data_IF_351831426565
#
_entry.id   IF_351831426565
#
_cell.length_a   1.000
_cell.length_b   1.000
_cell.length_c   1.000
_cell.angle_alpha   90.00
_cell.angle_beta   90.00
_cell.angle_gamma   90.00
#
_symmetry.space_group_name_H-M   'P 1'
#
loop_
_entity.id
_entity.type
_entity.pdbx_description
1 polymer ?
#
# COMPACT_ATOMS: atom_id res chain seq x y z
N UNK A 1 3.69 -8.75 1.83
CA UNK A 1 4.14 -7.68 2.02
C UNK A 1 4.77 -8.16 0.25
N UNK A 2 5.21 -9.19 -0.44
CA UNK A 2 6.02 -8.76 -1.83
C UNK A 2 5.04 -8.29 -2.46
N UNK A 3 4.14 -8.49 -2.92
CA UNK A 3 2.88 -7.35 -3.31
C UNK A 3 3.33 -6.16 -3.18
N UNK A 4 3.23 -5.83 -2.07
CA UNK A 4 3.39 -3.87 -1.46
C UNK A 4 4.40 -3.37 -2.13
N UNK A 5 5.32 -4.81 -1.98
CA UNK A 5 6.90 -4.30 -2.33
C UNK A 5 6.80 -3.54 -3.89
N UNK A 6 6.62 -4.83 -4.63
CA UNK A 6 6.17 -4.99 -6.45
C UNK A 6 5.74 -3.51 -6.49
N UNK A 7 4.28 -3.12 -5.60
CA UNK A 7 3.53 -2.20 -6.29
C UNK A 7 4.61 -0.38 -6.03
N UNK A 8 5.33 -0.75 -4.72
CA UNK A 8 6.37 0.57 -4.58
C UNK A 8 6.85 0.46 -5.73
N UNK A 9 7.76 -0.02 -6.14
CA UNK A 9 8.84 -0.74 -7.22
C UNK A 9 8.30 0.02 -8.55
N UNK A 10 7.30 -0.58 -8.91
CA UNK A 10 6.40 -0.30 -9.92
C UNK A 10 5.93 1.28 -10.25
N UNK A 11 5.47 1.98 -9.42
CA UNK A 11 5.47 3.64 -8.97
C UNK A 11 6.76 3.98 -9.27
N UNK A 12 8.03 3.90 -8.54
CA UNK A 12 9.14 4.54 -8.54
C UNK A 12 9.68 4.37 -9.57
N UNK A 13 9.49 3.34 -10.30
CA UNK A 13 10.24 3.10 -11.87
C UNK A 13 9.28 3.06 -12.87
N UNK A 14 8.53 4.06 -12.39
CA UNK A 14 7.14 4.49 -13.77
C UNK A 14 6.45 3.35 -14.80
N UNK A 15 6.52 1.88 -14.16
CA UNK A 15 6.58 0.58 -14.72
C UNK A 15 4.90 1.05 -15.92
N UNK A 16 4.18 1.81 -14.95
CA UNK A 16 2.52 1.74 -15.78
C UNK A 16 2.55 3.08 -17.18
N UNK A 17 3.54 3.95 -16.44
CA UNK A 17 3.85 4.74 -18.27
C UNK A 17 4.64 3.97 -19.16
N UNK A 18 5.37 3.34 -19.13
CA UNK A 18 6.60 2.68 -19.77
C UNK A 18 5.86 1.50 -20.64
N UNK A 19 4.71 0.89 -19.81
CA UNK A 19 4.39 0.14 -20.33
C UNK A 19 3.00 0.64 -21.48
N UNK A 20 2.40 1.75 -20.98
CA UNK A 20 1.58 2.72 -21.68
C UNK A 20 2.32 3.02 -23.23
N UNK A 21 3.77 3.11 -22.80
CA UNK A 21 4.57 4.44 -24.10
C UNK A 21 4.69 2.95 -24.90
N UNK A 22 5.11 1.74 -24.88
CA UNK A 22 5.08 0.49 -25.49
C UNK A 22 4.25 0.18 -26.21
N UNK A 23 3.14 -0.01 -25.77
CA UNK A 23 1.83 -0.12 -26.33
C UNK A 23 1.33 0.41 -27.60
N UNK A 24 1.75 1.43 -27.35
CA UNK A 24 2.05 2.77 -28.54
C UNK A 24 2.81 2.90 -29.66
N UNK A 25 3.69 1.96 -29.08
CA UNK A 25 4.96 2.07 -30.12
C UNK A 25 5.93 3.08 -29.80
N UNK A 26 6.26 3.60 -29.05
CA UNK A 26 7.09 4.48 -28.21
C UNK A 26 7.76 3.98 -27.42
N UNK A 27 9.30 4.10 -28.30
CA UNK A 27 9.92 3.42 -27.63
C UNK A 27 11.64 4.47 -27.00
N UNK A 28 10.90 5.90 -26.64
CA UNK A 28 12.12 7.08 -26.52
C UNK A 28 12.20 6.82 -25.02
N UNK A 29 13.85 7.33 -25.04
CA UNK A 29 13.83 7.54 -23.20
C UNK A 29 13.55 8.89 -22.71
N UNK A 30 12.73 9.56 -21.72
CA UNK A 30 12.32 10.51 -21.68
C UNK A 30 12.74 11.39 -20.15
N UNK A 31 13.50 12.31 -19.76
CA UNK A 31 13.45 12.73 -18.74
C UNK A 31 12.53 12.10 -17.28
N UNK A 32 11.18 12.29 -17.72
CA UNK A 32 10.00 11.99 -17.09
C UNK A 32 9.98 10.65 -16.65
N UNK A 33 11.10 9.57 -16.90
CA UNK A 33 10.82 7.90 -16.36
C UNK A 33 12.20 7.89 -15.60
N UNK A 34 13.14 9.25 -15.69
CA UNK A 34 13.90 8.77 -14.84
C UNK A 34 14.08 8.38 -13.52
N UNK A 35 14.28 7.97 -12.61
CA UNK A 35 14.34 6.81 -12.08
C UNK A 35 15.27 6.85 -11.32
N UNK A 36 15.01 7.18 -9.53
CA UNK A 36 16.61 6.82 -8.54
C UNK A 36 16.40 5.35 -8.12
N UNK A 37 17.99 4.73 -7.80
CA UNK A 37 18.07 3.32 -7.70
C UNK A 37 17.03 3.08 -6.11
N UNK A 38 16.36 1.99 -5.92
CA UNK A 38 15.88 1.45 -4.92
C UNK A 38 16.32 1.78 -3.54
N UNK A 39 17.97 1.06 -3.59
CA UNK A 39 18.90 1.79 -2.36
C UNK A 39 19.44 3.25 -2.04
N UNK A 40 19.24 3.76 -2.58
CA UNK A 40 19.62 5.45 -2.37
C UNK A 40 18.11 6.24 -1.89
N UNK A 41 16.66 5.84 -1.90
CA UNK A 41 15.65 5.83 -1.09
C UNK A 41 15.07 5.42 0.35
N UNK A 42 14.60 6.58 0.86
CA UNK A 42 13.91 6.39 2.27
C UNK A 42 12.86 5.90 1.96
N UNK A 43 12.47 4.65 3.08
CA UNK A 43 11.22 3.77 2.96
C UNK A 43 10.37 4.29 4.23
N UNK A 44 9.45 4.81 4.27
CA UNK A 44 8.63 4.74 5.82
C UNK A 44 7.40 3.50 5.66
N UNK A 45 7.48 2.38 6.94
CA UNK A 45 6.45 1.43 7.17
C UNK A 45 5.72 2.18 8.11
N UNK A 46 4.18 2.52 8.21
CA UNK A 46 3.32 2.56 8.74
C UNK A 46 2.68 1.50 9.10
N UNK A 47 2.74 1.05 10.38
CA UNK A 47 2.60 -0.06 10.79
C UNK A 47 3.61 -1.32 10.74
N UNK A 48 3.95 -2.14 11.72
CA UNK A 48 5.04 -2.79 11.91
C UNK A 48 4.30 -3.82 12.53
N UNK A 49 3.45 -4.53 12.19
CA UNK A 49 2.79 -5.90 12.32
C UNK A 49 3.17 -6.96 11.57
N UNK A 50 2.32 -8.40 11.28
CA UNK A 50 3.00 -9.26 10.12
C UNK A 50 3.37 -8.67 8.98
N UNK A 51 2.82 -8.10 8.36
CA UNK A 51 2.92 -7.69 7.05
C UNK A 51 4.01 -6.79 7.10
N UNK A 52 3.90 -5.56 7.92
CA UNK A 52 4.73 -4.19 7.76
C UNK A 52 6.19 -4.83 8.24
N UNK A 53 6.23 -5.45 9.10
CA UNK A 53 7.51 -5.90 9.55
C UNK A 53 8.64 -6.76 8.23
N UNK A 54 7.73 -7.94 7.80
CA UNK A 54 7.88 -8.53 6.12
C UNK A 54 8.64 -7.05 4.59
N UNK A 55 7.42 -6.43 4.96
CA UNK A 55 7.68 -5.12 4.54
C UNK A 55 9.00 -4.29 4.40
N UNK A 56 8.86 -3.98 5.79
CA UNK A 56 10.46 -3.75 6.25
C UNK A 56 11.48 -4.26 6.03
N UNK A 57 11.76 -5.84 6.59
CA UNK A 57 12.60 -6.64 6.24
C UNK A 57 13.59 -6.40 4.65
N UNK A 58 12.33 -6.70 3.69
CA UNK A 58 12.41 -6.42 2.38
C UNK A 58 13.12 -5.28 1.76
N UNK A 59 12.82 -4.21 2.43
CA UNK A 59 13.30 -2.69 1.68
C UNK A 59 14.74 -2.81 2.18
N UNK A 60 15.16 -3.08 3.89
CA UNK A 60 16.23 -3.26 4.57
C UNK A 60 17.21 -4.19 3.86
N UNK A 61 16.91 -5.30 3.91
CA UNK A 61 17.97 -6.33 3.50
C UNK A 61 18.14 -6.35 1.76
N UNK A 62 17.01 -6.52 1.46
CA UNK A 62 16.74 -6.87 -0.06
C UNK A 62 17.56 -6.03 -0.67
N UNK A 63 17.06 -4.74 -0.48
CA UNK A 63 17.06 -3.50 -1.49
C UNK A 63 18.31 -2.47 -0.91
N UNK A 64 18.62 -2.70 0.98
CA UNK A 64 19.72 -1.82 1.46
C UNK A 64 19.07 -0.71 1.48
N UNK A 65 17.65 -0.23 1.37
CA UNK A 65 17.20 0.94 1.88
C UNK A 65 17.52 1.38 3.38
N UNK A 66 17.10 2.98 3.80
CA UNK A 66 17.14 3.16 4.95
C UNK A 66 15.72 3.51 5.49
N UNK A 67 15.57 2.31 6.46
CA UNK A 67 13.88 2.12 6.48
C UNK A 67 13.99 2.95 7.75
N UNK A 68 12.70 3.77 8.08
CA UNK A 68 12.05 3.75 9.15
C UNK A 68 10.87 3.35 9.48
N UNK A 69 10.13 3.55 10.66
CA UNK A 69 8.96 2.73 10.73
C UNK A 69 8.04 3.80 12.09
N UNK A 70 6.95 3.81 11.77
CA UNK A 70 6.04 3.99 12.90
C UNK A 70 4.85 3.08 13.71
N UNK A 71 4.77 2.26 14.50
CA UNK A 71 3.78 1.61 15.47
C UNK A 71 3.26 1.86 16.74
N UNK A 72 2.42 2.36 17.11
CA UNK A 72 2.62 2.63 18.81
C UNK A 72 2.46 1.12 19.68
N UNK A 73 2.85 0.25 19.17
CA UNK A 73 3.43 -1.17 20.01
C UNK A 73 5.07 -1.33 18.86
N UNK A 74 5.88 -1.02 19.23
CA UNK A 74 6.96 -1.27 18.03
C UNK A 74 7.35 -2.73 18.80
N UNK A 75 7.86 -3.70 17.33
CA UNK A 75 8.03 -4.95 17.53
C UNK A 75 9.89 -5.18 17.47
N UNK A 76 10.20 -6.08 18.66
CA UNK A 76 11.36 -6.00 18.57
C UNK A 76 12.43 -6.69 17.72
N UNK A 77 11.44 -7.72 17.01
CA UNK A 77 11.40 -8.42 15.80
C UNK A 77 11.70 -7.74 14.54
N UNK A 78 11.18 -6.65 14.67
CA UNK A 78 11.68 -5.63 13.21
C UNK A 78 12.45 -4.64 13.55
N UNK A 79 12.91 -4.08 14.80
CA UNK A 79 13.93 -3.47 15.15
C UNK A 79 15.31 -3.61 14.26
N UNK A 80 15.83 -4.74 14.09
CA UNK A 80 17.10 -4.82 13.12
C UNK A 80 16.95 -4.58 12.07
N UNK A 81 15.52 -3.78 11.32
CA UNK A 81 15.35 -3.88 10.13
C UNK A 81 14.97 -2.29 9.86
N UNK A 82 14.56 -1.58 11.24
CA UNK A 82 13.98 -0.10 10.73
C UNK A 82 14.52 0.76 12.40
N UNK A 83 14.60 1.85 11.77
CA UNK A 83 14.50 3.30 13.18
C UNK A 83 13.13 3.87 13.19
N UNK A 84 12.36 3.23 13.84
CA UNK A 84 11.38 4.10 14.89
C UNK A 84 11.05 5.16 15.48
N UNK A 85 10.36 5.99 14.49
CA UNK A 85 9.85 7.39 15.02
C UNK A 85 9.14 7.31 16.35
N UNK A 86 8.74 8.80 16.44
CA UNK A 86 7.80 8.87 17.92
C UNK A 86 6.18 9.30 17.72
N UNK A 87 6.00 9.44 15.83
CA UNK A 87 4.85 9.61 15.30
C UNK A 87 5.12 9.43 14.24
N UNK A 88 3.84 9.07 12.91
CA UNK A 88 3.78 8.80 11.52
C UNK A 88 4.63 10.35 10.47
N UNK A 89 3.81 11.45 11.54
CA UNK A 89 4.78 12.74 10.88
C UNK A 89 6.04 12.49 10.76
N UNK A 90 6.66 12.19 11.83
CA UNK A 90 7.95 11.72 12.04
C UNK A 90 8.86 10.59 10.89
N UNK A 91 7.99 9.71 10.88
CA UNK A 91 8.09 8.60 9.70
C UNK A 91 8.27 9.18 8.33
N UNK A 92 7.34 10.19 7.90
CA UNK A 92 6.91 10.32 6.32
C UNK A 92 7.75 11.60 6.00
N UNK A 93 7.70 12.52 7.01
CA UNK A 93 8.85 13.77 6.49
C UNK A 93 9.49 13.49 5.79
N UNK A 94 10.65 12.57 5.53
CA UNK A 94 11.68 12.52 4.95
C UNK A 94 11.90 11.28 4.10
N UNK A 95 10.89 10.87 3.92
CA UNK A 95 10.55 9.31 3.02
C UNK A 95 10.56 9.38 1.53
N UNK A 96 11.07 8.64 1.04
CA UNK A 96 10.81 9.05 -0.78
C UNK A 96 9.55 8.29 -0.97
N UNK A 97 9.55 6.90 -0.14
CA UNK A 97 8.12 5.88 -0.08
C UNK A 97 7.54 5.54 1.02
N UNK A 98 6.46 5.42 1.29
CA UNK A 98 5.86 5.67 2.90
C UNK A 98 4.29 4.34 2.19
N UNK A 99 4.76 3.77 3.01
CA UNK A 99 3.67 2.06 2.85
C UNK A 99 3.14 1.71 3.95
N UNK A 100 1.64 1.80 3.96
CA UNK A 100 1.01 1.85 5.37
C UNK A 100 0.39 0.00 5.40
N UNK A 101 0.47 -0.36 6.96
CA UNK A 101 -0.14 -1.32 7.11
C UNK A 101 -0.64 -1.57 8.53
N UNK A 102 -1.47 -0.45 8.90
CA UNK A 102 -2.08 -0.66 10.15
C UNK A 102 -4.01 -1.15 9.64
N UNK A 103 -4.03 -1.05 10.57
CA UNK A 103 -5.95 -1.87 10.43
C UNK A 103 -6.76 -0.27 10.60
N UNK A 104 -7.70 -0.41 9.65
CA UNK A 104 -8.67 0.23 9.66
C UNK A 104 -9.88 0.49 10.56
N UNK A 105 -9.71 1.74 11.79
CA UNK A 105 -10.80 1.52 13.09
C UNK A 105 -11.54 2.83 12.68
N UNK A 106 -12.59 3.12 13.39
CA UNK A 106 -13.78 4.17 13.39
C UNK A 106 -12.86 4.75 13.81
N UNK A 107 -11.02 5.22 14.29
CA UNK A 107 -10.57 6.41 14.96
C UNK A 107 -9.73 7.14 13.86
N UNK A 108 -9.02 6.20 12.91
CA UNK A 108 -8.55 6.55 12.02
C UNK A 108 -8.99 6.27 10.82
N UNK A 109 -10.41 6.24 10.40
CA UNK A 109 -10.77 6.51 9.13
C UNK A 109 -10.65 7.88 8.58
N UNK A 110 -9.48 8.41 7.23
CA UNK A 110 -9.25 9.12 6.30
C UNK A 110 -8.47 9.85 7.42
N UNK A 111 -7.24 8.88 7.79
CA UNK A 111 -6.05 9.57 8.70
C UNK A 111 -5.05 10.55 7.52
N UNK A 112 -5.26 9.35 6.22
CA UNK A 112 -4.54 10.13 5.18
C UNK A 112 -5.34 11.02 4.24
N UNK A 113 -5.48 12.08 4.63
CA UNK A 113 -5.80 13.64 4.32
C UNK A 113 -5.24 14.33 3.91
N UNK A 114 -5.53 15.52 3.69
CA UNK A 114 -5.13 17.25 2.97
C UNK A 114 -4.06 17.31 3.77
N UNK A 115 -4.22 17.56 5.24
CA UNK A 115 -3.36 18.17 5.72
C UNK A 115 -2.24 16.87 6.01
N UNK A 116 -2.20 15.44 6.07
CA UNK A 116 -1.38 14.39 6.62
C UNK A 116 -0.61 14.36 5.29
N UNK A 117 -1.31 14.53 3.85
CA UNK A 117 -0.09 14.64 2.42
C UNK A 117 0.68 15.92 2.37
N UNK A 118 0.06 16.86 3.05
CA UNK A 118 1.10 18.43 3.08
C UNK A 118 2.49 18.05 3.55
N UNK A 119 2.37 16.70 4.67
CA UNK A 119 3.55 16.53 5.48
C UNK A 119 4.64 15.48 4.75
N UNK A 120 4.08 14.96 3.51
CA UNK A 120 5.04 14.08 2.85
C UNK A 120 6.40 14.80 2.49
N UNK A 121 7.31 14.19 2.43
CA UNK A 121 8.27 14.83 1.83
C UNK A 121 7.74 14.89 0.07
N UNK A 122 8.01 15.70 -0.55
CA UNK A 122 7.69 16.40 -1.94
C UNK A 122 8.32 15.42 -2.72
N UNK A 123 7.33 14.82 -3.87
CA UNK A 123 7.71 14.00 -4.53
C UNK A 123 7.78 12.15 -4.26
N UNK A 124 7.45 12.58 -2.72
CA UNK A 124 7.51 10.68 -2.04
C UNK A 124 5.68 9.89 -2.76
N UNK A 125 6.39 8.61 -3.19
CA UNK A 125 5.36 7.85 -3.33
C UNK A 125 4.72 6.93 -2.33
N UNK A 126 3.16 7.48 -2.36
CA UNK A 126 1.95 6.20 -1.58
C UNK A 126 1.96 5.15 -2.10
N UNK A 127 2.33 3.81 -0.29
CA UNK A 127 1.20 2.43 -1.39
C UNK A 127 0.38 2.36 0.03
N UNK A 128 -0.77 1.96 -0.46
CA UNK A 128 -2.13 1.60 0.29
C UNK A 128 -2.30 -0.14 0.30
N UNK A 129 -1.54 -1.28 0.64
CA UNK A 129 -2.52 -2.39 0.66
C UNK A 129 -2.84 -2.93 1.66
N UNK A 130 -3.32 -2.13 2.80
CA UNK A 130 -3.87 -1.86 3.83
C UNK A 130 -5.62 -1.55 3.91
N UNK A 131 -6.23 -1.08 3.91
CA UNK A 131 -7.63 -0.76 3.68
C UNK A 131 -7.87 0.51 3.11
N UNK A 132 -8.70 0.72 2.31
CA UNK A 132 -9.25 2.17 1.45
C UNK A 132 -9.62 3.41 2.35
N UNK A 133 -10.41 2.79 3.18
CA UNK A 133 -10.82 3.36 4.41
C UNK A 133 -10.11 4.77 5.53
N UNK A 134 -8.82 4.03 5.08
CA UNK A 134 -7.62 5.13 5.88
C UNK A 134 -7.14 6.16 5.29
N UNK A 135 -7.78 6.36 3.59
CA UNK A 135 -6.99 7.19 2.83
C UNK A 135 -8.50 8.19 2.29
N UNK A 136 -8.29 9.41 2.27
CA UNK A 136 -9.45 10.43 1.80
C UNK A 136 -8.55 10.33 -0.02
N UNK A 137 -9.66 9.71 -0.93
CA UNK A 137 -9.24 9.23 -2.24
C UNK A 137 -8.72 11.00 -2.91
N UNK A 138 -9.44 11.93 -2.58
CA UNK A 138 -10.09 13.52 -3.20
C UNK A 138 -8.46 13.60 -3.00
N UNK A 139 -8.06 14.06 -1.59
CA UNK A 139 -7.28 14.39 -0.81
C UNK A 139 -5.86 14.07 -1.71
N UNK A 140 -5.69 12.41 -1.33
CA UNK A 140 -4.39 12.03 -2.71
C UNK A 140 -4.26 12.56 -4.02
N UNK A 141 -5.77 12.70 -5.05
CA UNK A 141 -5.52 12.65 -6.20
C UNK A 141 -5.30 14.77 -5.81
N UNK A 142 -5.70 15.10 -5.48
CA UNK A 142 -5.44 16.76 -5.25
C UNK A 142 -3.81 17.03 -4.81
N UNK A 143 -2.87 16.23 -3.82
CA UNK A 143 -1.80 15.81 -3.93
C UNK A 143 -1.07 15.76 -4.76
N UNK A 144 -1.40 14.44 -5.86
CA UNK A 144 -0.64 14.24 -6.64
C UNK A 144 -0.34 15.63 -8.10
N UNK A 145 -1.80 15.68 -8.25
CA UNK A 145 -1.73 17.11 -8.83
C UNK A 145 -1.00 18.20 -8.51
N UNK A 146 -0.93 18.49 -7.21
CA UNK A 146 0.09 19.29 -6.71
C UNK A 146 1.31 19.12 -6.59
N UNK A 147 2.04 18.02 -7.39
CA UNK A 147 3.40 17.08 -6.96
C UNK A 147 3.92 17.11 -5.71
N UNK A 148 3.03 16.69 -4.95
CA UNK A 148 3.35 16.61 -3.36
C UNK A 148 3.46 15.66 -3.29
N UNK A 149 2.46 14.29 -3.96
CA UNK A 149 2.82 13.20 -4.06
C UNK A 149 3.37 12.93 -5.70
N UNK A 150 4.42 11.91 -5.86
CA UNK A 150 4.63 11.74 -7.49
C UNK A 150 4.18 10.78 -7.65
N UNK A 151 3.42 9.91 -6.94
CA UNK A 151 2.34 8.49 -7.90
C UNK A 151 1.72 8.03 -6.18
N UNK A 152 1.03 6.57 -6.58
CA UNK A 152 0.23 6.09 -5.86
C UNK A 152 0.21 4.61 -6.43
N UNK A 153 0.25 3.81 -5.24
CA UNK A 153 -0.15 2.34 -5.45
C UNK A 153 -1.29 1.82 -4.80
N UNK A 154 -2.22 1.32 -5.01
CA UNK A 154 -3.95 1.46 -4.37
C UNK A 154 -4.37 -0.26 -4.52
N UNK A 155 -4.45 -0.90 -3.80
CA UNK A 155 -4.97 -2.23 -3.55
C UNK A 155 -5.98 -2.39 -2.91
N UNK A 156 -6.29 -1.35 -2.03
CA UNK A 156 -7.64 -1.25 -1.53
C UNK A 156 -8.21 0.39 -2.01
N UNK A 157 -9.68 0.50 -1.83
CA UNK A 157 -10.22 1.79 -1.96
C UNK A 157 -11.18 2.13 -1.19
N UNK A 158 -11.28 2.96 -0.93
CA UNK A 158 -12.65 3.86 0.21
C UNK A 158 -14.03 2.87 0.00
N UNK A 159 -14.70 2.79 -1.66
CA UNK A 159 -15.53 2.51 -1.89
C UNK A 159 -15.62 1.50 -2.67
N UNK A 160 -14.58 0.08 -2.31
CA UNK A 160 -14.74 -0.98 -2.98
C UNK A 160 -15.53 -2.11 -3.23
N UNK A 161 -16.70 -1.89 -1.99
CA UNK A 161 -17.66 -2.81 -1.81
C UNK A 161 -18.79 -2.38 -2.85
N UNK A 162 -19.31 -3.50 -3.03
CA UNK A 162 -20.06 -3.75 -4.55
C UNK A 162 -19.22 -3.69 -5.64
N UNK A 163 -18.12 -3.04 -5.47
CA UNK A 163 -17.42 -2.68 -7.40
C UNK A 163 -16.33 -4.08 -7.25
N UNK A 164 -15.46 -3.89 -6.36
CA UNK A 164 -14.75 -5.44 -6.52
C UNK A 164 -14.96 -6.72 -6.48
N UNK A 165 -14.55 -7.48 -7.24
CA UNK A 165 -14.85 -8.93 -7.16
C UNK A 165 -16.29 -8.87 -8.29
N UNK A 166 -16.27 -7.96 -8.61
CA UNK A 166 -17.41 -7.97 -9.95
C UNK A 166 -17.03 -7.44 -12.06
N UNK A 167 -18.03 -8.43 -12.40
CA UNK A 167 -17.24 -7.72 -13.64
C UNK A 167 -18.50 -6.75 -14.39
N UNK A 168 -17.90 -5.42 -14.55
CA UNK A 168 -17.98 -4.39 -14.58
C UNK A 168 -17.90 -3.70 -16.25
N UNK A 169 -17.85 -4.71 -17.72
CA UNK A 169 -16.80 -4.70 -18.33
C UNK A 169 -17.48 -4.13 -19.60
N UNK A 170 -19.22 -4.61 -19.39
CA UNK A 170 -20.53 -3.95 -20.17
C UNK A 170 -21.04 -2.89 -19.55
N UNK A 171 -21.38 -2.53 -18.27
CA UNK A 171 -22.07 -1.77 -17.36
C UNK A 171 -21.05 -0.28 -17.14
N UNK A 172 -19.87 -0.60 -17.42
CA UNK A 172 -19.06 0.36 -17.14
C UNK A 172 -18.57 0.58 -15.64
N UNK A 173 -18.00 1.62 -14.81
CA UNK A 173 -18.46 2.11 -13.60
C UNK A 173 -18.90 3.31 -13.32
N UNK A 174 -19.79 3.12 -12.30
CA UNK A 174 -20.65 4.17 -12.04
C UNK A 174 -20.02 5.04 -10.89
N UNK A 175 -18.29 5.53 -11.00
CA UNK A 175 -17.52 5.65 -10.35
C UNK A 175 -16.82 6.96 -10.54
N UNK A 176 -16.73 8.05 -10.74
CA UNK A 176 -16.20 8.65 -11.28
C UNK A 176 -14.86 8.84 -10.70
N UNK A 177 -14.73 8.21 -9.49
CA UNK A 177 -13.40 8.84 -8.79
C UNK A 177 -12.69 7.38 -8.54
N UNK A 178 -13.05 6.09 -8.73
CA UNK A 178 -12.07 5.05 -9.25
C UNK A 178 -11.53 5.14 -10.77
N UNK A 179 -12.97 5.40 -11.76
CA UNK A 179 -12.35 5.99 -12.88
C UNK A 179 -11.05 6.72 -13.27
N UNK A 180 -11.49 7.68 -12.45
CA UNK A 180 -10.05 8.81 -12.64
C UNK A 180 -8.53 8.02 -11.89
N UNK A 181 -8.85 7.34 -11.09
CA UNK A 181 -7.67 6.60 -10.46
C UNK A 181 -7.24 5.44 -11.58
N UNK A 182 -8.07 4.45 -12.47
CA UNK A 182 -7.23 3.82 -13.15
C UNK A 182 -6.78 4.19 -14.41
N UNK A 183 -7.19 5.59 -14.80
CA UNK A 183 -7.16 6.10 -15.71
C UNK A 183 -5.78 6.63 -15.96
N UNK A 184 -5.10 7.19 -14.74
CA UNK A 184 -4.05 7.80 -14.15
C UNK A 184 -2.68 6.68 -14.39
N UNK A 185 -1.87 7.45 -15.09
CA UNK A 185 -0.52 6.88 -15.60
C UNK A 185 0.50 6.82 -13.93
N UNK A 186 0.28 7.89 -13.54
CA UNK A 186 1.12 7.73 -11.94
C UNK A 186 0.60 7.57 -10.75
N UNK A 187 -0.23 6.37 -11.15
CA UNK A 187 -1.24 5.57 -10.20
C UNK A 187 -1.55 4.07 -11.11
N UNK A 188 -1.05 3.34 -9.64
CA UNK A 188 -1.33 1.88 -9.75
C UNK A 188 -2.45 1.32 -9.00
N UNK A 189 -3.77 1.00 -9.71
CA UNK A 189 -4.79 0.15 -8.74
C UNK A 189 -4.55 -0.89 -9.11
N UNK A 190 -5.24 -1.83 -7.96
CA UNK A 190 -5.35 -3.42 -7.95
C UNK A 190 -6.56 -3.66 -7.19
N UNK A 191 -7.49 -5.01 -7.62
CA UNK A 191 -8.79 -5.23 -7.40
C UNK A 191 -8.96 -5.74 -5.41
N UNK A 192 -8.15 -5.41 -4.91
CA UNK A 192 -7.53 -6.13 -3.08
C UNK A 192 -7.11 -7.34 -3.27
N UNK A 193 -6.29 -7.35 -4.33
CA UNK A 193 -5.28 -8.89 -4.66
C UNK A 193 -4.20 -9.52 -3.78
N UNK A 194 -3.73 -8.28 -2.97
CA UNK A 194 -2.11 -8.27 -2.39
C UNK A 194 -2.10 -9.55 -1.20
N UNK A 195 -3.17 -10.15 -1.10
CA UNK A 195 -2.91 -11.53 -0.22
C UNK A 195 -3.55 -12.75 -1.36
N UNK A 196 -4.18 -13.20 -2.52
CA UNK A 196 -4.55 -13.31 -3.36
C UNK A 196 -3.20 -14.12 -4.04
N UNK A 197 -2.79 -15.05 -3.05
CA UNK A 197 -1.57 -16.12 -3.91
C UNK A 197 -2.28 -17.75 -3.04
N UNK A 198 -1.96 -18.73 -3.70
CA UNK A 198 -2.18 -20.26 -3.46
C UNK A 198 -2.24 -20.35 -1.60
N UNK A 199 -0.87 -19.88 -1.44
CA UNK A 199 -0.78 -20.14 0.28
C UNK A 199 -1.50 -19.89 0.99
N UNK A 200 -1.74 -17.92 0.85
CA UNK A 200 -2.76 -17.37 1.64
C UNK A 200 -3.95 -17.53 1.58
N UNK A 201 -4.62 -18.30 0.81
CA UNK A 201 -5.74 -18.93 0.27
C UNK A 201 -5.78 -20.47 0.76
N UNK A 202 -4.99 -21.53 0.92
CA UNK A 202 -4.50 -22.35 1.45
C UNK A 202 -5.14 -21.79 3.26
N UNK A 203 -4.51 -21.10 3.98
CA UNK A 203 -4.00 -20.22 5.13
C UNK A 203 -5.87 -19.92 5.39
N UNK A 204 -6.57 -19.26 4.86
CA UNK A 204 -7.67 -18.51 4.83
C UNK A 204 -8.94 -19.20 4.93
N UNK A 205 -8.75 -20.41 4.07
CA UNK A 205 -10.15 -21.78 4.21
C UNK A 205 -9.54 -22.52 5.65
N UNK A 206 -7.86 -23.01 5.94
CA UNK A 206 -7.84 -24.06 6.63
C UNK A 206 -7.77 -23.99 8.30
N UNK A 207 -6.89 -22.32 8.46
CA UNK A 207 -7.43 -21.83 9.55
C UNK A 207 -8.57 -21.68 10.08
N UNK A 208 -9.75 -20.72 9.35
CA UNK A 208 -11.20 -20.91 9.58
C UNK A 208 -11.96 -22.24 9.50
N UNK A 209 -11.69 -23.27 9.16
CA UNK A 209 -11.76 -24.82 9.61
C UNK A 209 -11.31 -25.28 10.45
N UNK A 210 -10.25 -25.14 10.98
CA UNK A 210 -9.49 -25.77 12.41
C UNK A 210 -10.25 -24.99 13.23
N UNK A 211 -10.67 -23.43 13.05
CA UNK A 211 -10.58 -22.50 14.21
C UNK A 211 -12.17 -23.22 14.63
N UNK A 212 -12.72 -23.73 13.25
CA UNK A 212 -14.66 -23.82 13.95
C UNK A 212 -14.87 -25.32 14.54
N UNK A 213 -13.78 -26.00 13.83
CA UNK A 213 -14.29 -27.75 14.59
C UNK A 213 -13.35 -27.29 15.87
N UNK A 214 -12.15 -26.52 16.21
CA UNK A 214 -12.05 -25.86 17.79
C UNK A 214 -12.78 -25.53 18.62
N UNK A 215 -13.95 -25.08 18.36
CA UNK A 215 -14.56 -24.04 18.91
C UNK A 215 -16.00 -25.48 18.98
N UNK A 216 -16.27 -25.68 18.12
CA UNK A 216 -17.30 -27.06 18.21
C UNK A 216 -16.63 -28.18 19.43
N UNK A 217 -15.72 -28.42 19.37
CA UNK A 217 -15.22 -29.28 20.54
C UNK A 217 -14.82 -28.46 21.54
N UNK A 218 -14.15 -27.45 21.82
CA UNK A 218 -13.76 -26.61 22.98
C UNK A 218 -14.35 -26.05 23.50
N UNK A 219 -15.71 -25.00 22.98
CA UNK A 219 -16.44 -24.26 22.98
C UNK A 219 -15.07 -22.82 22.55
N UNK A 220 -14.07 -23.07 22.51
CA UNK A 220 -13.44 -21.49 22.27
C UNK A 220 -12.18 -21.74 21.01
N UNK A 221 -11.41 -20.80 20.52
CA UNK A 221 -10.03 -20.88 19.53
C UNK A 221 -9.02 -20.01 20.25
N UNK A 222 -8.13 -20.18 20.36
CA UNK A 222 -6.92 -19.21 20.01
C UNK A 222 -7.05 -17.81 18.76
N UNK A 223 -7.81 -18.21 17.48
CA UNK A 223 -7.76 -17.63 16.40
C UNK A 223 -8.76 -16.60 17.02
N UNK A 224 -9.56 -16.47 17.83
CA UNK A 224 -10.71 -15.10 18.16
C UNK A 224 -10.42 -14.15 18.45
N UNK A 225 -10.77 -13.38 17.53
CA UNK A 225 -10.79 -12.30 17.43
C UNK A 225 -11.34 -10.77 17.78
N UNK A 226 -12.10 -11.58 19.27
CA UNK A 226 -13.05 -10.40 19.99
C UNK A 226 -13.25 -10.77 21.40
#
# INVERSE_FOLDING_TARGET
AEFTVTQAINIVRHFNHVQRKMRLHDFRWEASILSQSIKDLKVAVIGTGHIGGIVAQIFSEGYLCDVVAYDPFPSEHVKPYVTYKQSINEAIKEADIVTIHMPSTQYNNYLFNENMFQMFKKGAVFVNCARGSLVDTKALLSAIEQGQIKGAALDTYEYEIGVYTTDRSEEGLNDPLLEELITREDIIVTPHIAFYTEEAIKHLIFDALDATMEVLNTGTTELRVN
#
